data_IF_701816984293
#
_entry.id   IF_701816984293
#
_cell.length_a   1.000
_cell.length_b   1.000
_cell.length_c   1.000
_cell.angle_alpha   90.00
_cell.angle_beta   90.00
_cell.angle_gamma   90.00
#
_symmetry.space_group_name_H-M   'P 1'
#
loop_
_entity.id
_entity.type
_entity.pdbx_description
1 polymer ?
#
# COMPACT_ATOMS: atom_id res chain seq x y z
N UNK A 1 3.84 -39.37 28.88
CA UNK A 1 3.02 -39.89 29.85
C UNK A 1 1.97 -39.91 29.73
N UNK A 2 0.40 -40.92 30.81
CA UNK A 2 -0.73 -41.33 30.25
C UNK A 2 -1.30 -39.34 31.27
N UNK A 3 -2.37 -39.65 30.17
CA UNK A 3 -3.02 -38.17 31.00
C UNK A 3 -3.95 -38.14 32.01
N UNK A 4 -3.78 -37.47 32.58
CA UNK A 4 -4.30 -37.43 34.42
C UNK A 4 -5.28 -36.54 34.22
N UNK A 5 -6.75 -37.28 35.24
CA UNK A 5 -8.08 -36.40 35.14
C UNK A 5 -8.66 -36.32 34.60
N UNK A 6 -8.33 -34.68 34.29
CA UNK A 6 -9.41 -33.76 33.33
C UNK A 6 -7.79 -32.88 32.99
N UNK A 7 -7.71 -32.48 31.82
CA UNK A 7 -6.44 -31.71 31.08
C UNK A 7 -7.06 -31.57 29.43
N UNK A 8 -6.14 -30.65 29.05
CA UNK A 8 -6.01 -30.09 27.46
C UNK A 8 -5.12 -31.59 26.82
N UNK A 9 -6.00 -31.99 25.75
CA UNK A 9 -5.63 -33.15 24.54
C UNK A 9 -4.31 -31.93 23.59
N UNK A 10 -3.27 -32.05 24.34
CA UNK A 10 -1.87 -30.87 23.68
C UNK A 10 -1.64 -32.21 22.63
N UNK A 11 -1.16 -31.48 21.47
CA UNK A 11 -0.19 -32.17 19.96
C UNK A 11 0.71 -31.55 20.08
N UNK A 12 1.91 -31.79 20.80
CA UNK A 12 3.40 -31.27 21.31
C UNK A 12 4.00 -31.99 19.40
N UNK A 13 4.68 -30.82 18.87
CA UNK A 13 5.40 -31.07 17.64
C UNK A 13 6.78 -31.52 18.02
N UNK A 14 7.29 -32.53 19.05
CA UNK A 14 8.42 -32.77 19.57
C UNK A 14 8.92 -33.93 18.94
N UNK A 15 8.68 -34.90 18.05
CA UNK A 15 8.24 -36.33 17.54
C UNK A 15 9.30 -36.48 16.73
N UNK A 16 10.23 -35.85 15.99
CA UNK A 16 11.84 -35.57 15.28
C UNK A 16 12.69 -34.97 15.83
N UNK A 17 13.59 -35.47 15.56
CA UNK A 17 15.16 -34.58 16.38
C UNK A 17 15.17 -33.18 16.18
N UNK A 18 14.39 -32.59 16.96
CA UNK A 18 14.59 -31.89 16.78
C UNK A 18 15.49 -30.72 17.80
N UNK A 19 15.94 -31.23 18.76
CA UNK A 19 17.23 -30.96 19.92
C UNK A 19 18.60 -30.55 18.69
N UNK A 20 18.76 -31.26 17.71
CA UNK A 20 20.06 -31.15 16.49
C UNK A 20 19.89 -29.78 15.73
N UNK A 21 18.29 -29.21 16.07
CA UNK A 21 18.10 -28.16 15.07
C UNK A 21 17.66 -26.87 15.93
N UNK A 22 18.33 -26.87 17.11
CA UNK A 22 17.51 -25.31 18.31
C UNK A 22 18.62 -24.34 17.75
N UNK A 23 17.93 -23.42 16.82
CA UNK A 23 18.51 -21.99 17.00
C UNK A 23 18.35 -21.08 17.70
N UNK A 24 19.73 -21.15 18.68
CA UNK A 24 20.07 -20.15 20.00
C UNK A 24 19.93 -18.66 19.08
N UNK A 25 19.38 -17.70 20.27
CA UNK A 25 19.59 -16.31 20.17
C UNK A 25 20.62 -15.60 20.44
N UNK A 26 21.31 -16.21 21.14
CA UNK A 26 22.38 -15.18 21.61
C UNK A 26 23.35 -14.53 20.78
N UNK A 27 23.54 -14.64 19.17
CA UNK A 27 23.87 -13.59 18.32
C UNK A 27 23.37 -12.25 18.50
N UNK A 28 21.91 -12.50 18.99
CA UNK A 28 21.33 -11.55 18.73
C UNK A 28 21.79 -9.68 18.36
N UNK A 29 22.61 -9.74 19.50
CA UNK A 29 23.06 -8.37 19.82
C UNK A 29 24.63 -8.03 19.17
N UNK A 30 24.98 -9.16 18.90
CA UNK A 30 26.50 -8.69 17.90
C UNK A 30 25.94 -8.48 16.47
N UNK A 31 24.68 -9.09 15.95
CA UNK A 31 23.75 -9.07 14.63
C UNK A 31 23.32 -7.83 14.77
N UNK A 32 22.94 -6.56 15.31
CA UNK A 32 22.64 -5.82 15.93
C UNK A 32 23.27 -4.79 15.17
N UNK A 33 24.59 -5.26 16.19
CA UNK A 33 25.93 -3.93 15.80
C UNK A 33 26.39 -4.08 14.75
N UNK A 34 26.57 -5.47 14.08
CA UNK A 34 26.78 -5.81 12.66
C UNK A 34 26.16 -4.78 11.42
N UNK A 35 24.74 -4.63 11.92
CA UNK A 35 23.53 -3.93 10.91
C UNK A 35 23.66 -2.97 10.58
N UNK A 36 23.78 -2.14 12.12
CA UNK A 36 24.13 -0.75 12.49
C UNK A 36 25.32 -0.40 11.86
N UNK A 37 26.65 -1.15 11.59
CA UNK A 37 27.83 -0.69 11.36
C UNK A 37 27.28 -1.00 9.84
N UNK A 38 27.15 -1.67 9.24
CA UNK A 38 27.05 -1.77 8.05
C UNK A 38 26.13 -0.63 7.21
N UNK A 39 24.85 -0.40 8.01
CA UNK A 39 24.21 1.30 7.87
C UNK A 39 25.16 2.61 7.78
N UNK A 40 25.98 2.45 8.47
CA UNK A 40 26.88 3.49 8.56
C UNK A 40 27.89 3.73 7.56
N UNK A 41 28.36 2.43 7.15
CA UNK A 41 29.57 2.83 6.25
C UNK A 41 28.61 2.57 4.85
N UNK A 42 27.38 2.12 4.69
CA UNK A 42 26.70 2.56 3.65
C UNK A 42 26.45 4.22 3.46
N UNK A 43 25.76 4.74 4.52
CA UNK A 43 25.77 5.85 5.04
C UNK A 43 26.58 7.17 4.02
N UNK A 44 28.28 6.24 4.73
CA UNK A 44 29.35 7.26 4.26
C UNK A 44 29.94 6.95 2.66
N UNK A 45 29.70 5.89 2.33
CA UNK A 45 29.41 5.54 0.57
C UNK A 45 28.95 6.26 -0.23
N UNK A 46 27.26 6.58 0.46
CA UNK A 46 26.47 7.44 -0.76
C UNK A 46 26.17 8.32 -0.76
N UNK A 47 27.14 9.04 0.48
CA UNK A 47 26.59 10.30 0.60
C UNK A 47 27.49 11.45 -0.76
N UNK A 48 26.38 12.20 -1.23
CA UNK A 48 25.11 13.35 0.14
C UNK A 48 24.02 12.51 -0.22
N UNK A 49 23.63 11.19 -0.64
CA UNK A 49 22.19 10.49 -0.85
C UNK A 49 22.06 9.72 0.51
N UNK A 50 20.27 10.13 1.13
CA UNK A 50 19.40 9.27 1.74
C UNK A 50 20.03 7.58 1.95
N UNK A 51 20.28 7.54 2.97
CA UNK A 51 20.71 6.22 3.57
C UNK A 51 19.42 5.07 3.59
N UNK A 52 18.28 5.31 3.50
CA UNK A 52 16.95 5.23 3.33
C UNK A 52 16.48 4.32 2.41
N UNK A 53 17.34 4.67 0.93
CA UNK A 53 17.35 4.30 -0.33
C UNK A 53 16.33 5.37 -1.53
N UNK A 54 15.51 4.68 -2.37
CA UNK A 54 15.04 5.34 -3.33
C UNK A 54 13.07 5.59 -2.57
N UNK A 55 12.87 6.85 -2.94
CA UNK A 55 11.24 7.06 -2.43
C UNK A 55 10.33 5.99 -2.78
N UNK A 56 9.22 5.57 -2.20
CA UNK A 56 8.02 4.69 -2.40
C UNK A 56 6.99 5.08 -2.24
N UNK A 57 6.28 4.91 -3.27
CA UNK A 57 4.42 5.48 -3.55
C UNK A 57 3.97 4.82 -2.17
N UNK A 58 2.98 5.67 -1.78
CA UNK A 58 1.67 5.56 -1.24
C UNK A 58 0.78 4.22 -1.84
N UNK A 59 0.45 3.13 -1.36
CA UNK A 59 0.02 1.84 -1.71
C UNK A 59 -1.09 1.61 -0.51
N UNK A 60 -2.19 1.31 -0.83
CA UNK A 60 -3.14 0.63 -0.22
C UNK A 60 -3.14 -0.80 0.19
N UNK A 61 -3.14 -1.50 1.53
CA UNK A 61 -2.83 -3.14 1.81
C UNK A 61 -4.13 -3.83 0.75
N UNK A 62 -4.08 -4.64 -0.10
CA UNK A 62 -4.49 -5.79 -0.83
C UNK A 62 -6.33 -6.30 -0.15
N UNK A 63 -5.90 -6.48 0.97
CA UNK A 63 -7.41 -7.61 1.96
C UNK A 63 -8.08 -6.73 2.57
N UNK A 64 -9.29 -6.66 2.96
CA UNK A 64 -10.38 -5.96 3.49
C UNK A 64 -10.16 -5.91 4.89
N UNK A 65 -8.68 -6.86 5.63
CA UNK A 65 -8.72 -6.71 6.44
C UNK A 65 -7.19 -5.22 7.10
N UNK A 66 -6.99 -4.89 5.83
CA UNK A 66 -6.18 -4.07 6.11
C UNK A 66 -6.29 -2.64 5.10
N UNK A 67 -7.30 -2.81 4.40
CA UNK A 67 -7.43 -1.84 2.98
C UNK A 67 -7.44 -0.38 3.65
N UNK A 68 -8.03 -0.20 4.66
CA UNK A 68 -7.53 0.86 5.41
C UNK A 68 -6.52 1.77 6.05
N UNK A 69 -5.45 0.95 5.79
CA UNK A 69 -3.81 0.96 6.20
C UNK A 69 -3.19 1.34 4.89
N UNK A 70 -2.18 2.35 4.78
CA UNK A 70 -1.26 2.51 4.27
C UNK A 70 0.24 1.96 4.38
N UNK A 71 0.75 1.63 3.15
CA UNK A 71 2.41 1.32 3.09
C UNK A 71 2.99 2.11 2.25
N UNK A 72 4.10 1.79 2.11
CA UNK A 72 5.41 1.89 1.47
C UNK A 72 5.23 0.84 0.03
N UNK A 73 4.50 1.02 -0.82
CA UNK A 73 5.30 0.16 -2.13
C UNK A 73 6.27 -0.39 -2.27
N UNK A 74 6.31 -1.33 -3.62
CA UNK A 74 7.22 -1.21 -4.57
C UNK A 74 8.47 0.05 -4.96
N UNK A 75 7.44 0.20 -5.96
CA UNK A 75 8.09 1.47 -7.03
C UNK A 75 6.06 2.17 -7.50
N UNK A 76 7.13 3.18 -8.27
CA UNK A 76 5.91 4.02 -8.84
C UNK A 76 5.67 3.37 -9.91
N UNK A 77 4.59 3.97 -10.28
CA UNK A 77 3.76 3.50 -11.73
C UNK A 77 4.11 3.69 -13.13
N UNK A 78 4.42 3.23 -14.17
CA UNK A 78 5.12 4.33 -15.12
C UNK A 78 3.58 5.29 -15.44
N UNK A 79 2.11 4.97 -15.13
CA UNK A 79 1.24 6.12 -15.17
C UNK A 79 1.36 7.45 -14.44
N UNK A 80 2.03 7.15 -13.33
CA UNK A 80 2.01 8.13 -12.50
C UNK A 80 3.27 8.86 -12.74
N UNK A 81 4.13 8.60 -12.98
CA UNK A 81 5.41 8.99 -13.83
C UNK A 81 5.33 9.45 -15.08
N UNK A 82 4.55 9.46 -15.93
CA UNK A 82 4.28 10.08 -17.12
C UNK A 82 3.07 11.27 -17.06
N UNK A 83 2.13 11.51 -15.57
CA UNK A 83 1.54 12.68 -15.48
C UNK A 83 2.39 13.49 -14.38
N UNK A 84 3.45 12.97 -13.82
CA UNK A 84 4.37 13.77 -12.69
C UNK A 84 5.24 14.67 -13.84
N UNK A 85 5.50 13.84 -15.07
CA UNK A 85 6.39 14.22 -16.21
C UNK A 85 7.72 14.02 -16.18
N UNK A 86 8.21 12.59 -15.30
CA UNK A 86 9.29 12.29 -15.41
C UNK A 86 9.72 11.07 -16.18
N UNK A 87 10.07 11.01 -16.75
CA UNK A 87 11.12 9.77 -17.59
C UNK A 87 11.41 8.69 -16.48
N UNK A 88 11.13 7.17 -17.11
CA UNK A 88 10.71 6.06 -16.19
C UNK A 88 12.33 5.54 -15.71
N UNK A 89 13.38 5.86 -16.88
CA UNK A 89 14.74 5.76 -16.62
C UNK A 89 15.81 7.10 -15.75
N UNK A 90 15.61 8.12 -15.95
CA UNK A 90 15.67 9.34 -15.43
C UNK A 90 15.30 9.31 -13.49
N UNK A 91 14.37 8.43 -13.50
CA UNK A 91 13.24 8.38 -12.41
C UNK A 91 14.50 7.40 -11.29
N UNK A 92 15.11 6.73 -11.83
CA UNK A 92 15.88 5.48 -11.62
C UNK A 92 17.41 6.18 -10.93
N UNK A 93 17.44 7.78 -11.46
CA UNK A 93 18.81 8.13 -11.27
C UNK A 93 19.04 8.95 -10.57
N UNK A 94 17.98 9.71 -10.11
CA UNK A 94 17.29 10.52 -9.53
C UNK A 94 16.90 10.25 -8.10
N UNK A 95 16.46 8.64 -7.79
CA UNK A 95 16.10 7.81 -6.67
C UNK A 95 14.88 7.89 -6.17
N UNK A 96 13.98 7.54 -7.51
CA UNK A 96 12.65 7.31 -7.33
C UNK A 96 12.32 5.59 -7.92
N UNK A 97 11.95 5.18 -7.16
CA UNK A 97 11.86 3.69 -7.48
C UNK A 97 10.46 3.83 -8.27
N UNK A 98 10.98 2.87 -9.44
CA UNK A 98 9.85 2.19 -10.14
C UNK A 98 9.36 0.75 -10.39
N UNK A 99 7.95 0.24 -10.78
CA UNK A 99 7.60 -0.77 -10.48
C UNK A 99 6.70 -1.02 -11.95
N UNK A 100 7.36 -1.04 -13.09
CA UNK A 100 6.50 -0.93 -14.46
C UNK A 100 5.32 -2.28 -13.98
N UNK A 101 5.16 -3.30 -12.95
CA UNK A 101 3.66 -4.25 -13.11
C UNK A 101 2.81 -3.66 -12.69
N UNK A 102 3.26 -2.70 -11.95
CA UNK A 102 1.34 -2.22 -10.71
C UNK A 102 0.72 -1.07 -11.74
N UNK A 103 -0.79 -1.09 -12.19
CA UNK A 103 -1.50 -0.44 -12.68
C UNK A 103 -2.75 0.17 -11.47
N UNK A 104 -2.74 1.16 -11.67
CA UNK A 104 -3.66 2.13 -11.36
C UNK A 104 -5.41 1.57 -11.65
N UNK A 105 -5.97 1.54 -10.64
CA UNK A 105 -7.87 1.39 -10.45
C UNK A 105 -8.53 2.66 -9.97
N UNK A 106 -7.93 3.05 -9.64
CA UNK A 106 -8.64 4.79 -8.65
C UNK A 106 -7.70 5.93 -8.82
N UNK A 107 -8.45 6.91 -9.68
CA UNK A 107 -7.70 8.33 -9.99
C UNK A 107 -7.02 8.89 -8.68
N UNK A 108 -7.69 8.75 -7.63
CA UNK A 108 -7.43 9.36 -6.19
C UNK A 108 -5.97 8.92 -5.86
N UNK A 109 -5.82 7.76 -6.01
CA UNK A 109 -4.15 7.13 -5.79
C UNK A 109 -3.34 7.27 -6.66
N UNK A 110 -3.72 7.90 -7.53
CA UNK A 110 -2.64 8.06 -8.47
C UNK A 110 -2.70 9.21 -8.41
N UNK A 111 -3.61 10.18 -8.21
CA UNK A 111 -3.14 11.97 -7.89
C UNK A 111 -2.26 11.76 -6.73
N UNK A 112 -2.93 11.78 -5.48
CA UNK A 112 -2.20 11.14 -4.33
C UNK A 112 -0.05 11.25 -4.21
N UNK A 113 -0.29 9.49 -5.13
CA UNK A 113 1.41 9.58 -5.75
C UNK A 113 1.73 10.76 -6.80
N UNK A 114 1.30 10.94 -7.60
CA UNK A 114 1.81 12.01 -8.38
C UNK A 114 2.06 13.61 -7.57
N UNK A 115 1.39 13.83 -6.50
CA UNK A 115 1.52 14.74 -6.03
C UNK A 115 3.03 14.43 -4.86
N UNK A 116 2.78 13.53 -4.46
CA UNK A 116 4.10 13.34 -3.87
C UNK A 116 5.13 12.54 -4.76
N UNK A 117 5.35 12.73 -5.86
CA UNK A 117 6.37 13.06 -7.20
C UNK A 117 6.62 14.15 -7.01
N UNK A 118 5.75 15.08 -7.12
CA UNK A 118 6.37 16.65 -7.42
C UNK A 118 6.89 17.03 -6.24
N UNK A 119 6.35 16.80 -4.95
CA UNK A 119 6.84 16.89 -3.70
C UNK A 119 8.18 16.50 -3.47
N UNK A 120 8.36 15.28 -4.07
CA UNK A 120 9.52 15.13 -4.06
C UNK A 120 10.54 15.35 -5.09
N UNK A 121 10.25 15.66 -6.13
CA UNK A 121 10.81 17.18 -7.38
C UNK A 121 11.36 18.16 -6.85
N UNK A 122 10.26 18.67 -6.05
CA UNK A 122 10.62 20.24 -5.26
C UNK A 122 11.44 20.13 -4.26
N UNK A 123 11.81 19.36 -3.37
CA UNK A 123 12.91 18.96 -2.39
C UNK A 123 14.29 18.39 -2.90
N UNK A 124 14.27 17.95 -4.25
CA UNK A 124 15.57 17.11 -4.42
C UNK A 124 16.41 18.45 -5.12
N UNK A 125 17.65 18.04 -4.18
CA UNK A 125 18.82 18.99 -4.60
C UNK A 125 20.00 17.74 -5.35
N UNK A 126 19.33 18.28 -6.95
CA UNK A 126 20.48 17.44 -7.51
C UNK A 126 22.01 18.58 -8.02
N UNK A 127 23.11 17.80 -7.82
CA UNK A 127 24.19 17.88 -8.38
C UNK A 127 24.60 18.14 -9.23
N UNK A 128 25.13 18.94 -9.48
CA UNK A 128 25.67 19.27 -11.49
C UNK A 128 27.24 17.55 -11.49
N UNK A 129 26.93 17.13 -12.44
CA UNK A 129 28.13 16.49 -12.73
C UNK A 129 29.41 16.76 -12.82
N UNK A 130 29.92 17.98 -13.42
CA UNK A 130 31.26 18.91 -13.54
C UNK A 130 30.29 19.87 -12.57
N UNK A 131 31.27 20.36 -11.41
CA UNK A 131 30.98 21.23 -10.54
C UNK A 131 31.09 22.49 -11.17
N UNK A 132 32.10 23.00 -11.76
CA UNK A 132 32.59 23.97 -12.81
C UNK A 132 31.76 24.61 -13.88
N UNK A 133 30.88 22.84 -14.48
CA UNK A 133 30.07 23.83 -15.72
C UNK A 133 28.73 23.53 -14.85
N UNK A 134 27.62 23.83 -14.19
CA UNK A 134 26.62 23.52 -13.65
C UNK A 134 25.39 23.69 -15.34
N UNK A 135 24.72 22.49 -15.20
CA UNK A 135 23.50 22.63 -16.49
C UNK A 135 22.42 23.05 -15.78
N UNK A 136 21.14 23.63 -16.88
CA UNK A 136 20.07 23.72 -16.30
C UNK A 136 19.35 22.52 -15.58
N UNK A 137 19.03 22.59 -14.46
CA UNK A 137 18.10 21.72 -13.32
C UNK A 137 19.00 21.67 -12.41
N UNK A 138 20.22 21.83 -12.10
CA UNK A 138 21.19 21.99 -10.67
C UNK A 138 21.03 22.91 -9.73
N UNK A 139 21.01 22.72 -8.94
CA UNK A 139 19.84 22.88 -7.62
C UNK A 139 20.89 24.33 -6.49
N UNK A 140 20.21 25.95 -6.14
CA UNK A 140 21.39 26.08 -5.31
C UNK A 140 20.66 26.09 -3.91
N UNK A 141 21.63 26.31 -3.15
CA UNK A 141 21.77 26.02 -1.49
C UNK A 141 20.76 26.09 -0.55
N UNK A 142 19.05 26.62 -0.48
CA UNK A 142 18.75 26.60 0.70
C UNK A 142 17.21 26.31 0.59
N UNK A 143 16.83 25.54 1.44
CA UNK A 143 15.44 25.61 1.71
C UNK A 143 14.90 24.32 2.55
N UNK A 144 14.27 23.65 3.68
CA UNK A 144 13.39 22.54 3.73
C UNK A 144 12.40 23.67 4.92
N UNK A 145 11.08 22.90 4.03
CA UNK A 145 10.01 22.41 5.32
C UNK A 145 9.27 21.12 5.19
N UNK A 146 8.85 20.60 5.93
CA UNK A 146 7.87 19.52 6.69
C UNK A 146 6.53 19.89 6.66
N UNK A 147 5.97 19.21 5.86
CA UNK A 147 4.52 19.01 6.01
C UNK A 147 3.61 18.07 6.68
N UNK A 148 3.17 17.95 7.69
CA UNK A 148 2.87 16.35 8.39
C UNK A 148 0.75 16.49 8.31
N UNK A 149 1.07 14.56 7.88
CA UNK A 149 -0.21 14.69 7.36
C UNK A 149 -1.25 14.47 8.31
N UNK A 150 -2.51 15.39 8.51
CA UNK A 150 -3.49 15.12 9.37
C UNK A 150 -4.51 14.36 8.93
N UNK A 151 -5.07 13.71 9.69
CA UNK A 151 -6.37 12.78 9.39
C UNK A 151 -7.28 14.24 9.83
N UNK A 152 -8.30 14.06 9.01
CA UNK A 152 -9.43 14.99 9.02
C UNK A 152 -10.14 14.20 9.75
N UNK A 153 -10.41 14.67 10.81
CA UNK A 153 -11.71 14.72 11.43
C UNK A 153 -12.53 15.53 11.89
N UNK A 154 -13.83 14.79 11.01
CA UNK A 154 -14.83 15.24 11.17
C UNK A 154 -15.59 15.99 12.10
N UNK A 155 -16.44 17.49 12.44
CA UNK A 155 -16.90 18.60 13.05
C UNK A 155 -18.81 17.87 13.38
N UNK A 156 -19.14 18.17 14.40
CA UNK A 156 -20.01 17.22 15.01
C UNK A 156 -21.12 18.49 13.71
N UNK A 157 -22.09 17.67 13.44
CA UNK A 157 -23.31 18.24 12.15
C UNK A 157 -24.77 17.93 12.98
N UNK A 158 -25.66 18.27 12.53
CA UNK A 158 -27.30 18.38 12.78
C UNK A 158 -27.74 17.09 12.13
N UNK A 159 -28.24 15.70 12.28
CA UNK A 159 -28.50 14.32 11.87
C UNK A 159 -30.00 14.83 10.79
N UNK A 160 -29.72 14.53 9.88
CA UNK A 160 -30.45 15.28 8.76
C UNK A 160 -32.09 14.08 8.95
N UNK A 161 -33.18 14.50 8.47
CA UNK A 161 -34.51 13.40 8.74
C UNK A 161 -34.48 12.14 7.92
N UNK A 162 -32.97 12.33 6.89
CA UNK A 162 -33.09 11.18 5.99
C UNK A 162 -32.43 10.41 6.43
N UNK A 163 -31.37 10.49 7.12
CA UNK A 163 -30.40 9.96 7.99
C UNK A 163 -31.36 9.48 9.41
N UNK A 164 -31.97 9.92 9.99
CA UNK A 164 -33.20 9.10 10.97
C UNK A 164 -33.45 8.60 10.38
N UNK A 165 -34.36 8.20 9.20
CA UNK A 165 -35.10 7.79 8.49
C UNK A 165 -34.77 5.92 8.02
N UNK A 166 -33.20 6.51 7.70
CA UNK A 166 -32.43 5.33 7.07
C UNK A 166 -32.50 3.96 7.88
N UNK A 167 -33.16 2.89 7.20
CA UNK A 167 -32.53 1.21 7.89
C UNK A 167 -31.72 0.96 7.79
N UNK A 168 -30.55 1.06 8.28
CA UNK A 168 -29.43 0.57 7.90
C UNK A 168 -29.73 -0.81 7.93
N UNK A 169 -30.39 -1.38 8.81
CA UNK A 169 -29.91 -3.28 9.16
C UNK A 169 -30.94 -3.93 8.24
N UNK A 170 -31.94 -3.36 7.36
CA UNK A 170 -33.29 -4.31 6.40
C UNK A 170 -32.20 -3.68 5.22
N UNK A 171 -31.61 -2.84 4.92
CA UNK A 171 -30.61 -2.16 3.92
C UNK A 171 -29.71 -3.46 3.98
N UNK A 172 -28.90 -3.85 4.83
CA UNK A 172 -27.56 -5.17 4.26
C UNK A 172 -28.17 -6.04 4.28
N UNK A 173 -29.43 -6.48 5.12
CA UNK A 173 -30.20 -7.52 4.47
C UNK A 173 -30.75 -7.90 3.48
N UNK A 174 -31.27 -6.72 2.81
CA UNK A 174 -31.72 -7.19 1.11
C UNK A 174 -30.46 -7.15 0.34
N UNK A 175 -29.61 -5.78 0.58
CA UNK A 175 -28.44 -6.27 -0.25
C UNK A 175 -27.54 -7.15 -0.02
N UNK A 176 -27.76 -8.43 0.91
CA UNK A 176 -27.23 -9.90 0.67
C UNK A 176 -28.52 -10.34 -0.13
N UNK A 177 -29.65 -10.29 0.08
CA UNK A 177 -30.45 -11.45 -0.51
C UNK A 177 -30.78 -10.73 -2.20
N UNK A 178 -30.60 -9.94 -2.53
CA UNK A 178 -29.95 -9.11 -4.33
C UNK A 178 -29.35 -9.93 -4.48
N UNK A 179 -27.78 -9.89 -3.85
CA UNK A 179 -26.39 -10.21 -4.31
C UNK A 179 -27.00 -11.71 -4.40
N UNK A 180 -27.34 -12.13 -3.82
CA UNK A 180 -27.63 -14.20 -4.00
C UNK A 180 -28.79 -14.38 -4.48
N UNK A 181 -29.58 -13.36 -4.69
CA UNK A 181 -30.88 -13.69 -6.00
C UNK A 181 -30.21 -13.39 -7.20
N UNK A 182 -29.54 -12.34 -7.43
CA UNK A 182 -29.60 -11.68 -8.63
C UNK A 182 -29.47 -12.81 -9.74
N UNK A 183 -28.90 -13.95 -10.29
CA UNK A 183 -28.39 -14.40 -11.45
C UNK A 183 -30.45 -15.14 -11.15
N UNK A 184 -30.52 -16.04 -10.17
CA UNK A 184 -32.19 -16.75 -10.56
C UNK A 184 -33.46 -15.40 -11.02
N UNK A 185 -33.09 -14.11 -10.36
CA UNK A 185 -33.76 -13.11 -10.65
C UNK A 185 -33.61 -13.06 -12.08
N UNK A 186 -32.77 -13.10 -12.84
CA UNK A 186 -32.06 -12.69 -14.35
C UNK A 186 -32.75 -13.83 -15.11
N UNK A 187 -32.56 -15.53 -14.63
CA UNK A 187 -32.72 -16.42 -15.09
C UNK A 187 -34.26 -16.19 -15.56
N UNK A 188 -34.92 -16.17 -14.26
CA UNK A 188 -36.61 -16.02 -14.45
C UNK A 188 -37.48 -15.49 -15.30
N UNK A 189 -36.38 -14.08 -15.21
CA UNK A 189 -36.87 -12.88 -16.18
C UNK A 189 -36.97 -13.39 -17.73
N UNK A 190 -35.67 -14.01 -17.96
CA UNK A 190 -35.25 -14.52 -19.51
C UNK A 190 -36.46 -15.52 -19.80
N UNK A 191 -36.62 -16.66 -18.99
CA UNK A 191 -37.47 -17.99 -19.15
C UNK A 191 -39.00 -16.95 -19.62
N UNK A 192 -39.32 -16.66 -18.65
CA UNK A 192 -40.90 -15.40 -18.26
C UNK A 192 -40.81 -14.67 -19.83
N UNK A 193 -40.12 -13.74 -20.22
CA UNK A 193 -39.73 -13.43 -21.97
C UNK A 193 -39.93 -14.09 -22.54
N UNK A 194 -39.13 -15.33 -22.45
CA UNK A 194 -39.22 -16.14 -23.78
C UNK A 194 -40.55 -16.88 -23.86
N UNK A 195 -41.19 -17.02 -22.63
CA UNK A 195 -42.52 -17.97 -22.78
C UNK A 195 -43.54 -16.70 -23.55
N UNK A 196 -43.30 -15.37 -22.82
CA UNK A 196 -44.09 -14.13 -23.65
C UNK A 196 -44.16 -14.34 -25.11
N UNK A 197 -42.78 -14.60 -25.48
CA UNK A 197 -42.68 -14.35 -27.02
C UNK A 197 -43.01 -15.65 -27.62
N UNK A 198 -43.21 -17.24 -26.91
CA UNK A 198 -43.83 -18.33 -27.51
C UNK A 198 -45.51 -18.30 -27.41
N UNK A 199 -45.63 -17.32 -26.14
CA UNK A 199 -47.33 -17.23 -26.31
C UNK A 199 -47.98 -15.94 -27.66
N UNK A 200 -47.12 -15.25 -27.85
CA UNK A 200 -47.20 -14.22 -28.81
C UNK A 200 -47.09 -14.92 -30.59
N UNK A 201 -46.38 -16.32 -30.66
CA UNK A 201 -46.70 -16.73 -31.67
C UNK A 201 -48.01 -17.57 -32.37
#
# INVERSE_FOLDING_TARGET
>A
MAPSRNGMILKPHFHKDWQRRVATWFNQPARKLRRRKARQAKARRIAPRPVAGPIRPIVRCPTIRYHKKVRAGRGFSLEELKLAGINKKFARTIGISVDPRRRNKSTESLQANVQRLKEYHSKLILFPRKPAMPKKGDSSPDCLALSLQVFKREKARVISEDEKNFKAFASLRMARANARLFGIRAKRAKEAAEQDVEKKK
#
